data_IF_109501785191
#
_entry.id   IF_109501785191
#
_cell.length_a   1.000
_cell.length_b   1.000
_cell.length_c   1.000
_cell.angle_alpha   90.00
_cell.angle_beta   90.00
_cell.angle_gamma   90.00
#
_symmetry.space_group_name_H-M   'P 1'
#
loop_
_entity.id
_entity.type
_entity.pdbx_description
1 polymer ?
#
# COMPACT_ATOMS: atom_id res chain seq x y z
N UNK A 1 -14.58 4.77 -13.57
CA UNK A 1 -13.31 5.19 -13.89
C UNK A 1 -12.99 6.37 -13.00
N UNK A 2 -11.79 6.02 -12.26
CA UNK A 2 -10.73 7.23 -11.31
C UNK A 2 -9.68 8.01 -12.29
N UNK A 3 -10.16 9.26 -12.57
CA UNK A 3 -9.58 10.35 -13.13
C UNK A 3 -8.73 11.07 -12.32
N UNK A 4 -7.55 11.15 -12.13
CA UNK A 4 -6.82 12.56 -11.64
C UNK A 4 -6.78 13.40 -12.07
N UNK A 5 -7.65 14.18 -12.22
CA UNK A 5 -7.39 15.59 -13.35
C UNK A 5 -5.88 16.43 -13.12
N UNK A 6 -5.48 16.25 -13.89
CA UNK A 6 -3.84 16.61 -13.63
C UNK A 6 -3.64 17.38 -14.49
N UNK A 7 -4.72 18.50 -14.64
CA UNK A 7 -4.62 20.01 -15.41
C UNK A 7 -4.31 20.81 -14.41
N UNK A 8 -3.55 21.70 -14.59
CA UNK A 8 -3.42 23.24 -13.22
C UNK A 8 -4.56 24.15 -14.18
N UNK A 9 -5.21 23.92 -14.55
CA UNK A 9 -7.08 24.14 -14.46
C UNK A 9 -7.38 25.16 -13.44
N UNK A 10 -7.83 26.13 -13.28
CA UNK A 10 -7.59 27.85 -11.86
C UNK A 10 -8.21 26.63 -10.42
N UNK A 11 -9.18 25.49 -11.06
CA UNK A 11 -9.70 24.90 -10.00
C UNK A 11 -8.96 23.28 -9.95
N UNK A 12 -8.42 22.78 -8.82
CA UNK A 12 -7.49 21.38 -8.78
C UNK A 12 -8.90 20.34 -8.30
N UNK A 13 -9.39 19.62 -9.63
CA UNK A 13 -10.97 18.75 -9.55
C UNK A 13 -10.32 17.31 -9.27
N UNK A 14 -10.81 16.94 -7.94
CA UNK A 14 -10.43 15.03 -7.92
C UNK A 14 -11.58 14.85 -7.97
N UNK A 15 -12.23 14.09 -8.89
CA UNK A 15 -13.06 13.23 -9.29
C UNK A 15 -13.22 11.83 -8.60
N UNK A 16 -14.31 11.27 -7.21
CA UNK A 16 -14.02 9.98 -6.99
C UNK A 16 -15.36 9.10 -7.69
N UNK A 17 -14.99 8.36 -9.00
CA UNK A 17 -16.58 8.03 -9.87
C UNK A 17 -17.05 8.65 -11.09
N UNK A 18 -18.53 8.66 -11.13
CA UNK A 18 -18.93 9.36 -12.27
C UNK A 18 -19.63 10.47 -12.13
N UNK A 19 -19.51 10.82 -10.74
CA UNK A 19 -19.98 12.37 -10.39
C UNK A 19 -18.92 13.05 -10.23
N UNK A 20 -19.12 14.28 -11.04
CA UNK A 20 -18.52 15.60 -10.90
C UNK A 20 -18.70 16.57 -9.95
N UNK A 21 -19.15 16.16 -8.78
CA UNK A 21 -19.75 16.89 -7.97
C UNK A 21 -19.11 17.33 -6.50
N UNK A 22 -17.84 16.69 -6.35
CA UNK A 22 -16.90 16.99 -5.34
C UNK A 22 -15.99 17.82 -5.63
N UNK A 23 -15.88 18.83 -5.33
CA UNK A 23 -15.12 20.23 -5.86
C UNK A 23 -14.71 20.09 -4.25
N UNK A 24 -12.67 20.26 -4.42
CA UNK A 24 -12.36 20.42 -2.60
C UNK A 24 -11.23 21.43 -3.22
N UNK A 25 -11.66 22.58 -2.75
CA UNK A 25 -11.04 24.14 -3.01
C UNK A 25 -9.88 23.32 -1.72
N UNK A 26 -8.57 23.81 -2.08
CA UNK A 26 -6.80 23.50 -1.76
C UNK A 26 -7.31 25.68 -1.36
N UNK A 27 -7.65 25.76 -0.38
CA UNK A 27 -7.11 27.18 0.55
C UNK A 27 -5.77 27.15 0.66
N UNK A 28 -5.44 28.33 -0.12
CA UNK A 28 -4.15 29.16 0.28
C UNK A 28 -4.33 29.81 2.00
N UNK A 29 -3.49 29.10 2.31
CA UNK A 29 -3.56 29.20 3.89
C UNK A 29 -2.81 30.32 4.23
N UNK A 30 -3.29 31.67 5.09
CA UNK A 30 -3.13 32.96 5.80
C UNK A 30 -2.11 32.04 6.86
N UNK A 31 -0.49 32.56 7.07
CA UNK A 31 0.17 31.75 8.11
C UNK A 31 -0.13 32.44 9.57
N UNK A 32 -0.42 31.53 10.31
CA UNK A 32 -0.33 32.16 11.97
C UNK A 32 0.81 31.74 12.44
N UNK A 33 1.97 32.43 13.10
CA UNK A 33 3.06 32.20 13.40
C UNK A 33 3.22 32.01 15.03
N UNK A 34 3.59 30.65 15.11
CA UNK A 34 5.29 30.20 16.44
C UNK A 34 5.55 28.68 16.37
N UNK A 35 5.53 28.01 15.40
CA UNK A 35 6.49 27.12 15.21
C UNK A 35 7.78 27.48 14.16
N UNK A 36 8.94 27.11 14.64
CA UNK A 36 10.01 27.14 14.40
C UNK A 36 10.53 26.39 12.95
N UNK A 37 10.83 26.66 11.83
CA UNK A 37 11.30 26.08 11.14
C UNK A 37 11.80 24.77 11.26
N UNK A 38 13.03 25.05 11.71
CA UNK A 38 14.22 23.78 11.96
C UNK A 38 12.92 22.26 13.39
N UNK A 39 11.92 22.85 13.51
CA UNK A 39 11.07 21.74 14.34
C UNK A 39 10.05 21.29 13.38
N UNK A 40 9.79 21.47 12.45
CA UNK A 40 8.69 21.42 11.33
C UNK A 40 9.42 20.58 10.44
N UNK A 41 10.95 20.59 10.06
CA UNK A 41 11.90 19.71 9.24
C UNK A 41 12.41 18.85 10.04
N UNK A 42 12.32 18.90 11.22
CA UNK A 42 12.42 17.40 12.08
C UNK A 42 11.42 16.65 12.01
N UNK A 43 10.47 16.82 12.46
CA UNK A 43 9.11 16.05 12.47
C UNK A 43 8.75 15.22 11.11
N UNK A 44 9.72 15.99 9.61
CA UNK A 44 9.19 15.62 8.06
C UNK A 44 10.86 15.47 7.74
N UNK A 45 11.33 14.37 8.51
CA UNK A 45 13.28 14.38 8.31
C UNK A 45 13.28 13.38 6.89
N UNK A 46 11.92 12.39 7.13
CA UNK A 46 12.16 11.60 5.35
C UNK A 46 11.57 12.63 4.36
N UNK A 47 10.90 13.33 3.99
CA UNK A 47 11.11 14.47 2.97
C UNK A 47 12.07 14.88 2.35
N UNK A 48 12.00 15.51 1.13
CA UNK A 48 13.03 15.71 0.25
C UNK A 48 12.46 16.86 -0.07
N UNK A 49 13.16 17.79 -0.10
CA UNK A 49 12.58 19.30 -0.25
C UNK A 49 13.37 19.96 -0.89
N UNK A 50 12.83 20.17 -2.71
CA UNK A 50 14.48 21.05 -3.70
C UNK A 50 14.45 22.37 -3.01
N UNK A 51 16.20 22.19 -3.20
CA UNK A 51 16.52 23.51 -3.01
C UNK A 51 16.66 24.78 -3.35
N UNK A 52 15.38 24.94 -4.83
CA UNK A 52 14.93 26.07 -5.08
C UNK A 52 13.90 26.65 -4.43
N UNK A 53 13.49 26.46 -3.57
CA UNK A 53 12.32 26.64 -2.79
C UNK A 53 12.51 27.70 -2.03
N UNK A 54 11.90 28.91 -1.92
CA UNK A 54 12.24 29.83 -0.35
C UNK A 54 11.46 29.47 0.48
N UNK A 55 11.98 29.86 1.20
CA UNK A 55 12.16 29.94 2.75
C UNK A 55 10.60 30.11 3.63
N UNK A 56 9.85 31.01 3.00
CA UNK A 56 8.02 30.95 2.91
C UNK A 56 7.43 30.03 2.32
N UNK A 57 7.91 29.53 0.98
CA UNK A 57 7.45 28.38 0.70
C UNK A 57 7.78 27.13 1.41
N UNK A 58 8.83 26.62 2.18
CA UNK A 58 9.19 26.07 2.82
C UNK A 58 7.95 25.83 4.25
N UNK A 59 8.01 26.74 4.59
CA UNK A 59 7.35 26.90 6.02
C UNK A 59 5.74 26.72 5.46
N UNK A 60 5.25 27.36 4.40
CA UNK A 60 3.86 26.65 4.18
C UNK A 60 3.96 25.63 3.96
N UNK A 61 4.21 24.82 3.04
CA UNK A 61 4.42 23.04 2.72
C UNK A 61 4.60 22.71 4.31
N UNK A 62 5.19 22.83 4.80
CA UNK A 62 5.11 22.22 6.33
C UNK A 62 3.97 22.49 6.99
N UNK A 63 3.40 23.17 6.89
CA UNK A 63 2.34 23.92 8.11
C UNK A 63 1.42 22.56 7.31
N UNK A 64 0.94 23.15 6.01
CA UNK A 64 0.41 21.82 5.05
C UNK A 64 0.03 20.88 5.51
N UNK A 65 1.60 19.93 5.91
CA UNK A 65 1.98 18.36 5.91
C UNK A 65 1.34 18.48 7.36
N UNK A 66 2.32 19.50 8.83
CA UNK A 66 1.66 19.09 9.93
C UNK A 66 -0.14 19.22 9.80
N UNK A 67 -0.97 19.88 8.98
CA UNK A 67 -2.23 20.04 9.11
C UNK A 67 -2.84 18.31 8.80
N UNK A 68 -2.63 18.54 7.74
CA UNK A 68 -2.61 16.79 7.46
C UNK A 68 -1.94 15.55 7.40
N UNK A 69 -1.36 15.64 9.33
CA UNK A 69 -0.46 15.11 9.94
C UNK A 69 -0.95 13.30 9.73
N UNK A 70 -2.30 13.02 9.99
CA UNK A 70 -2.98 11.40 9.58
C UNK A 70 -3.05 10.93 8.47
N UNK A 71 -2.87 12.04 7.16
CA UNK A 71 -2.40 11.45 5.86
C UNK A 71 -1.09 10.63 5.59
N UNK A 72 -0.07 11.20 6.46
CA UNK A 72 1.20 10.82 6.63
C UNK A 72 2.09 9.86 7.25
N UNK A 73 2.34 8.58 7.10
CA UNK A 73 2.79 7.81 7.91
C UNK A 73 4.29 8.15 8.41
N UNK A 74 4.66 8.25 9.50
CA UNK A 74 5.65 9.04 9.88
C UNK A 74 6.53 7.49 11.20
N UNK A 75 7.68 6.55 10.05
CA UNK A 75 7.90 5.42 11.24
C UNK A 75 6.97 4.01 11.23
N UNK A 76 6.36 3.38 12.62
CA UNK A 76 5.66 2.17 12.66
C UNK A 76 4.26 2.99 13.11
N UNK A 77 3.67 4.04 12.61
CA UNK A 77 2.42 4.13 12.85
C UNK A 77 1.28 2.77 11.75
N UNK A 78 0.23 2.52 12.59
CA UNK A 78 -0.71 1.09 11.70
C UNK A 78 -0.73 1.48 10.30
N UNK A 79 -0.89 1.27 9.68
CA UNK A 79 -1.14 1.06 8.71
C UNK A 79 -2.47 1.89 7.99
N UNK A 80 -2.63 2.52 7.24
CA UNK A 80 -4.33 3.05 6.64
C UNK A 80 -4.63 2.08 5.76
N UNK A 81 -5.92 1.53 6.23
CA UNK A 81 -7.27 1.29 5.11
C UNK A 81 -7.50 1.85 4.33
N UNK A 82 -7.87 1.20 3.07
CA UNK A 82 -8.69 1.98 2.21
C UNK A 82 -10.25 1.81 2.15
N UNK A 83 -11.24 2.70 2.36
CA UNK A 83 -12.49 2.00 2.48
C UNK A 83 -13.44 1.94 1.54
N UNK A 84 -14.15 1.49 1.70
CA UNK A 84 -15.25 1.50 0.59
C UNK A 84 -14.58 1.08 -0.99
N UNK A 85 -13.53 -0.19 -0.85
CA UNK A 85 -12.74 -1.06 -1.77
C UNK A 85 -12.02 -1.90 -1.75
N UNK A 86 -13.09 -2.91 -1.57
CA UNK A 86 -12.47 -4.37 -1.11
C UNK A 86 -11.88 -5.18 -1.82
N UNK A 87 -10.74 -5.96 -2.41
CA UNK A 87 -10.63 -6.81 -3.36
C UNK A 87 -11.26 -7.99 -3.47
N UNK A 88 -11.79 -8.60 -4.61
CA UNK A 88 -12.35 -9.74 -5.22
C UNK A 88 -11.42 -10.23 -5.67
N UNK A 89 -11.09 -11.99 -5.65
CA UNK A 89 -10.36 -12.42 -6.07
C UNK A 89 -11.30 -13.36 -7.39
N UNK A 90 -11.19 -13.69 -8.57
CA UNK A 90 -11.72 -14.42 -9.18
C UNK A 90 -10.93 -15.91 -9.42
N UNK A 91 -11.41 -17.06 -9.32
CA UNK A 91 -10.52 -17.97 -10.07
C UNK A 91 -11.66 -18.66 -11.05
N UNK A 92 -10.78 -18.77 -12.20
CA UNK A 92 -10.96 -19.63 -13.54
C UNK A 92 -11.65 -21.27 -13.50
N UNK A 93 -11.37 -21.84 -11.57
CA UNK A 93 -11.47 -23.16 -11.18
C UNK A 93 -12.65 -23.04 -10.00
N UNK A 94 -13.28 -23.98 -10.11
CA UNK A 94 -14.42 -23.97 -8.87
C UNK A 94 -14.14 -24.60 -7.35
N UNK A 95 -15.12 -24.70 -6.71
CA UNK A 95 -14.32 -25.17 -5.49
C UNK A 95 -14.79 -26.65 -5.30
N UNK A 96 -13.64 -27.53 -4.55
CA UNK A 96 -12.69 -28.42 -5.37
C UNK A 96 -11.23 -28.40 -5.63
N UNK A 97 -10.84 -27.07 -5.23
CA UNK A 97 -9.45 -26.90 -5.72
C UNK A 97 -8.97 -27.80 -6.22
N UNK A 98 -7.72 -27.93 -7.43
CA UNK A 98 -6.74 -29.08 -7.74
C UNK A 98 -5.55 -28.75 -6.83
N UNK A 99 -5.18 -29.85 -6.02
CA UNK A 99 -4.09 -30.53 -5.44
C UNK A 99 -2.81 -29.30 -5.10
N UNK A 100 -2.47 -28.82 -6.57
CA UNK A 100 -1.51 -27.66 -6.60
C UNK A 100 -1.63 -26.21 -5.58
N UNK A 101 -2.93 -26.30 -5.17
CA UNK A 101 -3.67 -25.21 -4.72
C UNK A 101 -3.02 -25.19 -3.12
N UNK A 102 -3.14 -26.53 -2.58
CA UNK A 102 -2.89 -26.91 -1.35
C UNK A 102 -1.81 -27.69 -1.16
N UNK A 103 -0.39 -26.42 -0.75
CA UNK A 103 0.75 -26.83 -0.88
C UNK A 103 1.24 -26.85 0.66
N UNK A 104 2.07 -28.19 1.13
CA UNK A 104 2.55 -27.49 2.42
C UNK A 104 3.98 -26.79 2.55
N UNK A 105 4.23 -26.11 4.02
CA UNK A 105 4.78 -25.09 4.40
C UNK A 105 6.79 -25.72 3.73
N UNK A 106 7.18 -24.92 3.29
CA UNK A 106 8.70 -24.66 2.84
C UNK A 106 9.37 -25.45 4.17
N UNK A 107 10.51 -26.18 3.51
CA UNK A 107 11.14 -26.47 5.00
C UNK A 107 12.28 -25.16 4.66
N UNK A 108 12.85 -24.77 6.28
CA UNK A 108 14.05 -23.82 6.32
C UNK A 108 14.88 -24.17 7.53
N UNK A 109 15.86 -23.44 7.13
CA UNK A 109 16.97 -23.36 8.04
C UNK A 109 16.54 -22.81 9.83
N UNK A 110 17.17 -22.99 11.29
CA UNK A 110 16.94 -22.58 11.55
C UNK A 110 16.80 -20.49 12.22
N UNK A 111 17.51 -20.37 11.16
CA UNK A 111 17.78 -18.49 10.44
C UNK A 111 16.77 -17.99 9.80
N UNK A 112 16.39 -18.96 9.10
CA UNK A 112 15.45 -18.63 8.21
C UNK A 112 13.94 -19.04 8.57
N UNK A 113 13.74 -19.68 9.61
CA UNK A 113 12.62 -19.81 10.24
C UNK A 113 12.61 -18.97 11.53
N UNK A 114 13.38 -18.23 12.14
CA UNK A 114 13.46 -16.87 13.14
C UNK A 114 13.07 -15.38 12.45
N UNK A 115 13.52 -15.75 11.20
CA UNK A 115 13.36 -14.99 9.98
C UNK A 115 11.66 -14.62 9.40
N UNK A 116 11.00 -15.67 8.70
CA UNK A 116 10.08 -16.01 9.22
C UNK A 116 9.31 -15.39 10.31
N UNK A 117 9.54 -16.14 11.13
CA UNK A 117 9.23 -15.69 12.55
C UNK A 117 8.42 -13.84 12.82
N UNK A 118 9.82 -13.31 12.64
CA UNK A 118 9.68 -12.01 12.50
C UNK A 118 8.98 -11.10 11.44
N UNK A 119 8.80 -11.50 10.72
CA UNK A 119 8.10 -11.24 9.39
C UNK A 119 6.42 -11.25 9.73
N UNK A 120 6.31 -12.58 10.50
CA UNK A 120 4.73 -12.60 10.56
C UNK A 120 4.29 -12.04 11.61
N UNK A 121 5.10 -11.79 12.96
CA UNK A 121 4.40 -10.99 13.75
C UNK A 121 4.62 -9.78 13.79
N UNK A 122 5.39 -9.39 12.86
CA UNK A 122 5.40 -7.49 12.49
C UNK A 122 4.15 -7.43 11.41
N UNK A 123 3.28 -8.19 10.72
CA UNK A 123 2.44 -8.45 9.71
C UNK A 123 1.13 -8.49 10.60
N UNK A 124 1.50 -9.05 11.90
CA UNK A 124 0.14 -9.63 12.60
C UNK A 124 -0.23 -8.72 13.92
N UNK A 125 0.91 -7.44 14.03
CA UNK A 125 0.83 -6.81 15.00
C UNK A 125 0.33 -5.22 14.06
N UNK A 126 0.78 -5.26 12.86
CA UNK A 126 -0.38 -4.51 11.99
C UNK A 126 -1.06 -4.75 11.52
N UNK A 127 -2.17 -5.70 11.56
CA UNK A 127 -3.67 -6.05 11.51
C UNK A 127 -3.66 -6.33 9.96
N UNK A 128 -2.42 -6.93 9.27
CA UNK A 128 -2.39 -6.72 7.91
C UNK A 128 -2.85 -8.37 7.30
N UNK A 129 -2.87 -9.33 8.19
CA UNK A 129 -3.00 -10.49 8.21
C UNK A 129 -3.42 -10.85 9.67
N UNK A 130 -4.30 -12.09 9.86
CA UNK A 130 -4.78 -12.89 11.47
C UNK A 130 -4.58 -14.35 11.03
N UNK A 131 -4.67 -14.85 12.53
CA UNK A 131 -4.15 -16.41 12.09
C UNK A 131 -5.72 -16.63 12.40
N UNK A 132 -5.70 -18.30 10.97
CA UNK A 132 -7.02 -18.75 11.13
C UNK A 132 -7.55 -19.29 12.27
N UNK A 133 -9.04 -19.48 12.57
CA UNK A 133 -9.66 -20.06 13.45
C UNK A 133 -9.88 -21.66 13.65
N UNK A 134 -9.54 -22.64 14.47
CA UNK A 134 -9.64 -23.68 15.05
C UNK A 134 -10.50 -24.61 14.17
N UNK A 135 -11.37 -24.03 13.63
CA UNK A 135 -12.69 -24.26 12.72
C UNK A 135 -13.31 -23.97 11.63
N UNK A 136 -12.01 -23.15 11.02
CA UNK A 136 -12.00 -22.79 9.65
C UNK A 136 -11.55 -23.91 8.72
N UNK A 137 -12.20 -23.93 7.71
CA UNK A 137 -11.69 -25.72 6.66
C UNK A 137 -10.67 -24.70 5.53
N UNK A 138 -9.45 -25.46 5.95
CA UNK A 138 -8.92 -24.94 4.84
C UNK A 138 -8.74 -25.68 3.16
N UNK A 139 -8.82 -24.91 2.39
CA UNK A 139 -9.27 -25.06 0.93
C UNK A 139 -7.71 -25.64 0.13
N UNK A 140 -7.24 -23.88 0.50
CA UNK A 140 -5.64 -23.19 -0.29
C UNK A 140 -5.11 -22.95 0.79
N UNK A 141 -3.54 -23.31 0.59
CA UNK A 141 -2.30 -22.78 1.32
C UNK A 141 -1.16 -22.70 0.40
N UNK A 142 -0.81 -21.12 0.38
CA UNK A 142 0.82 -20.97 -0.10
C UNK A 142 1.93 -21.40 0.69
N UNK A 143 2.67 -21.71 0.34
CA UNK A 143 4.05 -21.72 1.21
C UNK A 143 4.67 -20.44 1.09
N UNK A 144 5.17 -19.76 2.12
CA UNK A 144 6.12 -18.72 2.47
C UNK A 144 7.74 -19.60 2.27
N UNK A 145 8.51 -18.01 2.23
CA UNK A 145 10.05 -18.78 1.92
C UNK A 145 10.74 -16.95 2.61
N UNK A 146 11.75 -17.24 2.72
CA UNK A 146 12.23 -15.51 2.88
C UNK A 146 13.66 -15.39 1.35
N UNK A 147 13.95 -14.51 1.00
CA UNK A 147 14.18 -13.96 -0.18
C UNK A 147 15.49 -12.95 0.76
N UNK A 148 16.61 -13.01 0.48
CA UNK A 148 17.57 -12.03 0.72
C UNK A 148 18.16 -11.20 -0.03
N UNK A 149 18.52 -10.03 0.48
CA UNK A 149 18.94 -8.98 -0.62
C UNK A 149 19.67 -7.51 0.25
N UNK A 150 20.74 -7.30 0.10
CA UNK A 150 21.85 -6.47 0.72
C UNK A 150 21.67 -6.44 2.08
N UNK A 151 21.69 -8.03 2.74
CA UNK A 151 21.04 -8.22 3.91
C UNK A 151 20.04 -7.62 4.69
N UNK A 152 19.36 -7.15 4.16
CA UNK A 152 17.60 -7.36 4.38
C UNK A 152 16.73 -8.47 3.65
N UNK A 153 16.30 -9.30 4.99
CA UNK A 153 15.16 -10.57 4.31
C UNK A 153 14.06 -9.92 4.30
N UNK A 154 13.19 -10.47 3.23
CA UNK A 154 11.57 -10.27 2.37
C UNK A 154 10.97 -11.58 2.65
N UNK A 155 9.60 -11.13 3.63
CA UNK A 155 8.80 -12.25 3.22
C UNK A 155 7.79 -12.59 1.94
N UNK A 156 8.16 -13.51 1.44
CA UNK A 156 7.34 -13.95 0.06
C UNK A 156 6.19 -15.07 -0.06
N UNK A 157 5.00 -15.13 -0.36
CA UNK A 157 4.53 -16.11 -0.74
C UNK A 157 4.39 -16.78 -2.21
N UNK A 158 4.73 -18.04 -2.22
CA UNK A 158 4.86 -18.82 -3.69
C UNK A 158 3.49 -18.66 -4.08
N UNK A 159 2.73 -17.56 -4.93
CA UNK A 159 1.91 -17.62 -5.64
C UNK A 159 1.19 -17.68 -7.23
N UNK A 160 2.68 -18.51 -7.28
CA UNK A 160 2.73 -18.91 -8.67
C UNK A 160 1.34 -19.74 -9.09
N UNK A 161 1.06 -20.67 -8.44
CA UNK A 161 -0.34 -21.72 -8.20
C UNK A 161 -1.09 -21.37 -8.18
N UNK A 162 -1.51 -20.47 -7.44
CA UNK A 162 -2.89 -18.96 -7.46
C UNK A 162 -2.73 -18.48 -8.42
N UNK A 163 -1.98 -17.89 -9.38
CA UNK A 163 -1.98 -17.09 -10.41
C UNK A 163 -1.89 -17.54 -11.33
N UNK A 164 -1.87 -18.87 -11.83
CA UNK A 164 -2.57 -19.59 -13.02
C UNK A 164 -3.98 -19.92 -12.91
N UNK A 165 -4.69 -19.66 -11.71
CA UNK A 165 -5.46 -20.11 -11.67
C UNK A 165 -7.05 -18.72 -11.88
N UNK A 166 -5.96 -17.97 -11.29
CA UNK A 166 -6.52 -15.97 -11.10
C UNK A 166 -6.99 -15.27 -12.03
N UNK A 167 -8.02 -15.27 -12.75
CA UNK A 167 -9.14 -14.37 -14.00
C UNK A 167 -7.75 -13.21 -13.66
N UNK A 168 -7.01 -12.74 -14.44
CA UNK A 168 -6.28 -11.64 -14.97
C UNK A 168 -7.16 -10.48 -14.67
N UNK A 169 -7.53 -9.51 -13.94
CA UNK A 169 -7.36 -8.20 -14.64
C UNK A 169 -6.74 -7.30 -15.53
N UNK A 170 -7.49 -7.07 -16.46
CA UNK A 170 -6.21 -6.57 -17.39
C UNK A 170 -7.10 -4.67 -17.39
N UNK A 171 -6.45 -3.64 -15.81
CA UNK A 171 -7.00 -2.76 -15.61
C UNK A 171 -5.93 -1.67 -16.66
N UNK A 172 -6.10 -0.48 -17.54
CA UNK A 172 -5.91 -0.14 -18.35
C UNK A 172 -4.06 0.98 -17.46
N UNK A 173 -3.03 0.40 -17.23
CA UNK A 173 -1.99 0.96 -16.91
C UNK A 173 -1.90 2.34 -17.75
N UNK A 174 -2.16 3.75 -17.55
CA UNK A 174 -1.65 4.66 -18.30
C UNK A 174 0.11 4.46 -18.73
N UNK A 175 0.61 4.44 -20.21
CA UNK A 175 1.86 4.23 -20.14
C UNK A 175 2.96 5.56 -19.68
N UNK A 176 3.56 6.01 -19.82
CA UNK A 176 4.55 6.03 -18.65
C UNK A 176 5.07 7.73 -20.33
N UNK A 177 5.05 7.86 -20.68
CA UNK A 177 5.21 8.98 -21.59
C UNK A 177 4.33 10.36 -21.84
N UNK A 178 2.84 9.41 -22.15
CA UNK A 178 1.85 10.15 -22.04
C UNK A 178 1.92 10.80 -20.45
N UNK A 179 2.00 9.98 -19.37
CA UNK A 179 1.84 10.69 -18.29
C UNK A 179 3.07 11.61 -17.69
N UNK A 180 4.22 11.68 -18.15
CA UNK A 180 5.33 13.06 -18.59
C UNK A 180 4.88 13.43 -19.21
N UNK A 181 4.21 14.15 -20.14
CA UNK A 181 3.76 14.76 -21.20
C UNK A 181 2.64 15.97 -20.20
N UNK A 182 2.26 15.25 -19.25
CA UNK A 182 1.23 15.90 -19.01
C UNK A 182 2.21 16.72 -17.43
N UNK A 183 2.85 16.10 -16.88
CA UNK A 183 3.79 16.91 -16.22
C UNK A 183 5.01 18.33 -16.66
N UNK A 184 5.23 18.09 -18.12
CA UNK A 184 6.10 18.86 -18.80
C UNK A 184 5.59 20.40 -18.30
N UNK A 185 4.21 20.65 -18.18
CA UNK A 185 4.06 22.23 -17.85
C UNK A 185 3.77 22.52 -16.87
N UNK A 186 4.27 21.98 -15.91
CA UNK A 186 3.91 22.25 -13.97
C UNK A 186 5.20 22.83 -13.62
N UNK A 187 5.14 24.08 -12.66
CA UNK A 187 5.28 24.50 -12.22
C UNK A 187 6.16 24.10 -10.88
N UNK A 188 5.76 23.74 -10.43
CA UNK A 188 5.99 22.33 -8.66
C UNK A 188 5.58 20.97 -9.33
N UNK A 189 5.94 20.19 -8.77
CA UNK A 189 6.27 18.63 -9.12
C UNK A 189 6.26 18.28 -7.74
N UNK A 190 5.20 17.34 -7.12
CA UNK A 190 5.30 16.96 -5.96
C UNK A 190 5.19 15.33 -6.32
N UNK A 191 6.06 14.21 -5.11
CA UNK A 191 5.96 12.98 -5.44
C UNK A 191 5.61 12.22 -4.38
N UNK A 192 4.66 11.60 -4.12
CA UNK A 192 4.05 10.94 -3.09
C UNK A 192 4.23 9.69 -3.11
N UNK A 193 4.56 8.77 -1.98
CA UNK A 193 4.32 7.15 -2.48
C UNK A 193 3.56 6.71 -1.03
N UNK A 194 2.94 5.25 -1.39
CA UNK A 194 1.63 5.26 0.03
C UNK A 194 2.79 3.79 0.30
N UNK A 195 3.14 4.29 1.86
CA UNK A 195 4.22 3.04 2.17
C UNK A 195 2.97 1.70 2.04
N UNK A 196 3.61 0.72 2.33
CA UNK A 196 3.29 -0.61 2.16
C UNK A 196 1.47 -0.16 1.25
N UNK A 197 1.70 0.33 0.05
CA UNK A 197 0.45 0.21 -0.32
C UNK A 197 -0.63 -0.71 -0.89
N UNK A 198 0.03 -2.08 -1.65
CA UNK A 198 -0.75 -3.15 -1.62
C UNK A 198 -1.39 -3.28 0.12
N UNK A 199 -0.86 -3.73 1.26
CA UNK A 199 -1.29 -4.10 2.34
C UNK A 199 -2.61 -2.60 3.06
N UNK A 200 -2.81 -1.89 2.06
CA UNK A 200 -3.56 -0.72 2.23
C UNK A 200 -5.12 -1.43 1.89
N UNK A 201 -5.01 -2.33 0.92
CA UNK A 201 -6.26 -2.92 0.05
C UNK A 201 -6.90 -3.72 0.78
N UNK A 202 -7.76 -3.69 1.42
CA UNK A 202 -8.91 -4.73 2.13
C UNK A 202 -9.14 -5.99 1.04
N UNK A 203 -9.17 -7.33 1.44
CA UNK A 203 -9.66 -8.11 0.84
C UNK A 203 -11.76 -8.90 1.52
N UNK A 204 -12.26 -9.34 0.29
CA UNK A 204 -13.01 -9.48 1.13
C UNK A 204 -13.04 -11.06 1.58
N UNK A 205 -13.95 -11.09 2.30
CA UNK A 205 -13.73 -12.43 3.45
C UNK A 205 -14.01 -13.56 2.81
N UNK A 206 -14.15 -14.10 1.04
CA UNK A 206 -14.12 -15.19 0.44
C UNK A 206 -12.74 -15.09 -0.16
N UNK A 207 -12.25 -14.34 -0.85
CA UNK A 207 -11.02 -14.12 -1.20
C UNK A 207 -9.97 -14.14 -0.20
N UNK A 208 -10.05 -13.41 1.03
CA UNK A 208 -8.91 -13.92 2.14
C UNK A 208 -8.68 -15.72 2.35
N UNK A 209 -9.55 -16.35 2.39
CA UNK A 209 -9.61 -17.91 2.08
C UNK A 209 -8.53 -18.13 1.20
N UNK A 210 -8.47 -17.48 -0.04
CA UNK A 210 -7.27 -18.03 -0.96
C UNK A 210 -5.73 -17.31 -0.91
N UNK A 211 -6.25 -16.55 -0.39
CA UNK A 211 -4.73 -15.66 -0.13
C UNK A 211 -4.13 -16.25 1.08
N UNK A 212 -4.50 -17.63 1.60
CA UNK A 212 -4.21 -18.62 2.78
C UNK A 212 -2.69 -18.65 2.63
N UNK A 213 -1.58 -18.37 3.46
CA UNK A 213 0.01 -18.72 3.77
C UNK A 213 0.12 -19.67 4.72
N UNK A 214 1.04 -20.65 4.84
CA UNK A 214 1.48 -21.35 5.26
C UNK A 214 3.18 -21.25 5.55
N UNK A 215 3.13 -21.37 7.04
CA UNK A 215 4.53 -21.61 7.42
C UNK A 215 5.08 -22.81 8.39
N UNK A 216 6.21 -23.06 9.31
CA UNK A 216 6.43 -23.56 10.59
C UNK A 216 5.79 -22.82 11.96
N UNK A 217 4.75 -22.03 11.51
CA UNK A 217 3.73 -21.27 12.64
C UNK A 217 2.67 -22.00 12.65
N UNK A 218 2.39 -22.39 11.56
CA UNK A 218 1.07 -22.58 11.09
C UNK A 218 0.50 -21.81 9.68
N UNK A 219 -0.93 -21.20 9.28
CA UNK A 219 -1.66 -21.05 8.79
C UNK A 219 -2.32 -19.41 8.89
N UNK A 220 -1.76 -18.42 8.44
CA UNK A 220 -2.30 -17.20 8.19
C UNK A 220 -3.22 -16.65 6.89
N UNK A 221 -4.25 -15.27 6.95
CA UNK A 221 -4.87 -15.30 6.34
C UNK A 221 -5.41 -13.92 6.29
#
# INVERSE_FOLDING_TARGET
MYGIDIYNSENRNITIGTNKEKEISLDIYQISSQDTLEELLNEFREGQFSTTLTSKQKLGLLKMLRKNRPAFAIGKEPLGKIKGHDIILYLDVEKLYPPMLRRPPYAASLETRNEIERHINEVLDTDVIRKIGHNEIVEITTPVWITWHDGNSRLCGNLRALNNYTKADRYPIPIIPHSLDKLAKAKYITKMDCMKGIHQNGVTPNSMKLLRIICHMGINE
#
